data_IF_700152782167
#
_entry.id   IF_700152782167
#
_cell.length_a   1.000
_cell.length_b   1.000
_cell.length_c   1.000
_cell.angle_alpha   90.00
_cell.angle_beta   90.00
_cell.angle_gamma   90.00
#
_symmetry.space_group_name_H-M   'P 1'
#
loop_
_entity.id
_entity.type
_entity.pdbx_description
1 polymer ?
#
# COMPACT_ATOMS: atom_id res chain seq x y z
N UNK A 1 -3.35 65.18 49.29
CA UNK A 1 -4.82 65.39 48.56
C UNK A 1 -4.91 64.55 47.44
N UNK A 2 -5.39 63.16 47.76
CA UNK A 2 -6.41 62.80 46.31
C UNK A 2 -5.48 61.87 45.77
N UNK A 3 -5.80 60.78 45.19
CA UNK A 3 -6.66 59.58 45.70
C UNK A 3 -6.61 58.56 44.74
N UNK A 4 -6.34 56.92 45.05
CA UNK A 4 -6.75 56.06 44.61
C UNK A 4 -7.34 55.19 43.66
N UNK A 5 -6.67 53.88 42.86
CA UNK A 5 -7.27 52.85 41.96
C UNK A 5 -7.08 53.11 40.35
N UNK A 6 -6.45 52.54 39.53
CA UNK A 6 -6.75 50.65 39.42
C UNK A 6 -7.47 50.49 38.65
N UNK A 7 -7.47 51.21 37.26
CA UNK A 7 -8.34 50.54 36.45
C UNK A 7 -7.69 49.94 34.91
N UNK A 8 -7.75 48.82 35.29
CA UNK A 8 -7.66 47.42 34.06
C UNK A 8 -6.81 47.59 33.04
N UNK A 9 -5.87 46.86 32.70
CA UNK A 9 -5.25 46.30 31.76
C UNK A 9 -6.56 45.62 30.96
N UNK A 10 -6.84 46.15 29.73
CA UNK A 10 -7.68 45.48 28.35
C UNK A 10 -7.14 44.18 28.16
N UNK A 11 -7.29 43.20 28.88
CA UNK A 11 -7.34 42.03 28.14
C UNK A 11 -7.99 41.99 26.96
N UNK A 12 -7.59 42.21 25.88
CA UNK A 12 -8.58 41.06 24.70
C UNK A 12 -7.45 40.47 23.59
N UNK A 13 -6.82 39.93 24.98
CA UNK A 13 -5.91 38.49 23.75
C UNK A 13 -6.33 38.20 23.00
N UNK A 14 -6.72 38.55 21.17
CA UNK A 14 -6.96 37.78 20.10
C UNK A 14 -6.76 36.62 20.73
N UNK A 15 -7.59 35.44 20.77
CA UNK A 15 -7.55 33.90 21.13
C UNK A 15 -7.60 33.48 19.38
N UNK A 16 -6.50 33.64 18.96
CA UNK A 16 -6.32 32.69 17.45
C UNK A 16 -6.15 32.17 17.96
N UNK A 17 -7.47 31.08 17.88
CA UNK A 17 -7.84 29.07 18.34
C UNK A 17 -7.36 28.40 17.09
N UNK A 18 -5.33 28.84 17.00
CA UNK A 18 -4.99 27.67 16.86
C UNK A 18 -5.73 26.47 17.22
N UNK A 19 -6.89 26.29 16.36
CA UNK A 19 -7.56 24.72 16.01
C UNK A 19 -6.33 24.23 15.43
N UNK A 20 -5.45 23.42 16.08
CA UNK A 20 -4.59 22.25 15.00
C UNK A 20 -5.38 21.55 14.87
N UNK A 21 -6.08 21.46 13.74
CA UNK A 21 -7.16 20.68 12.95
C UNK A 21 -6.12 20.08 12.09
N UNK A 22 -5.86 19.11 12.65
CA UNK A 22 -4.27 18.02 12.42
C UNK A 22 -5.64 16.64 12.38
N UNK A 23 -6.11 16.52 11.22
CA UNK A 23 -7.02 15.57 10.74
C UNK A 23 -6.34 13.98 10.78
N UNK A 24 -6.65 14.11 11.57
CA UNK A 24 -6.20 12.00 12.03
C UNK A 24 -6.72 11.46 10.93
N UNK A 25 -5.94 11.07 9.90
CA UNK A 25 -6.73 10.03 9.18
C UNK A 25 -6.28 9.09 9.55
N UNK A 26 -6.70 8.50 10.90
CA UNK A 26 -6.93 6.83 10.45
C UNK A 26 -8.30 6.35 9.28
N UNK A 27 -7.61 7.09 8.20
CA UNK A 27 -8.66 6.74 7.05
C UNK A 27 -7.51 5.47 6.20
N UNK A 28 -8.78 4.84 6.08
CA UNK A 28 -8.48 3.36 5.15
C UNK A 28 -7.70 3.96 3.89
N UNK A 29 -6.45 3.97 4.14
CA UNK A 29 -6.27 4.20 2.22
C UNK A 29 -6.44 3.13 1.76
N UNK A 30 -7.38 3.76 0.61
CA UNK A 30 -7.64 2.54 -0.43
C UNK A 30 -6.54 2.69 -1.52
N UNK A 31 -6.20 1.53 -1.19
CA UNK A 31 -4.91 1.65 -2.21
C UNK A 31 -5.02 2.02 -3.64
N UNK A 32 -4.16 3.01 -3.72
CA UNK A 32 -4.60 3.14 -5.57
C UNK A 32 -3.85 2.31 -6.49
N UNK A 33 -4.59 1.00 -6.52
CA UNK A 33 -4.56 0.07 -7.33
C UNK A 33 -5.23 0.42 -8.93
N UNK A 34 -4.14 0.16 -9.93
CA UNK A 34 -4.34 0.04 -11.11
C UNK A 34 -4.43 -0.87 -12.00
N UNK A 35 -5.50 -1.63 -12.86
CA UNK A 35 -5.51 -2.32 -13.52
C UNK A 35 -3.79 -1.72 -14.55
N UNK A 36 -3.27 -3.16 -15.02
CA UNK A 36 -1.95 -2.86 -15.77
C UNK A 36 -2.10 -2.10 -17.28
N UNK A 37 -1.44 -1.09 -18.00
CA UNK A 37 -1.12 -0.61 -19.21
C UNK A 37 0.18 -0.25 -20.04
N UNK A 38 0.37 -0.24 -20.88
CA UNK A 38 1.95 -0.27 -21.22
C UNK A 38 2.46 0.81 -21.22
N UNK A 39 1.20 2.14 -21.31
CA UNK A 39 1.57 3.29 -20.71
C UNK A 39 2.07 3.69 -19.05
N UNK A 40 1.54 2.74 -18.24
CA UNK A 40 2.07 3.26 -17.37
C UNK A 40 3.25 2.13 -17.01
N UNK A 41 3.64 0.90 -17.56
CA UNK A 41 4.97 0.65 -17.66
C UNK A 41 6.31 1.68 -18.36
N UNK A 42 5.80 2.14 -19.20
CA UNK A 42 6.79 3.42 -19.32
C UNK A 42 7.34 4.57 -18.48
N UNK A 43 5.74 4.85 -17.75
CA UNK A 43 6.43 5.71 -16.71
C UNK A 43 6.75 5.54 -15.39
N UNK A 44 6.34 4.14 -15.09
CA UNK A 44 6.93 3.54 -13.61
C UNK A 44 7.79 2.70 -13.45
N UNK A 45 9.32 3.00 -13.06
CA UNK A 45 10.67 2.10 -13.62
C UNK A 45 10.46 0.90 -13.07
N UNK A 46 9.62 0.70 -11.88
CA UNK A 46 9.93 -0.56 -11.30
C UNK A 46 8.60 -1.39 -11.92
N UNK A 47 7.66 -1.46 -12.59
CA UNK A 47 6.90 -2.00 -13.96
C UNK A 47 7.90 -2.42 -14.95
N UNK A 48 8.51 -1.64 -15.46
CA UNK A 48 9.52 -1.63 -15.98
C UNK A 48 10.63 -2.65 -15.96
N UNK A 49 11.14 -2.26 -14.78
CA UNK A 49 12.11 -3.26 -14.23
C UNK A 49 11.58 -4.91 -14.01
N UNK A 50 10.26 -5.03 -13.42
CA UNK A 50 9.58 -6.13 -13.56
C UNK A 50 9.39 -6.90 -14.82
N UNK A 51 8.88 -6.47 -15.80
CA UNK A 51 8.73 -6.92 -17.60
C UNK A 51 10.07 -6.80 -18.17
N UNK A 52 11.45 -6.47 -17.58
CA UNK A 52 12.36 -6.36 -18.17
C UNK A 52 12.96 -7.86 -17.52
N UNK A 53 12.79 -8.65 -16.22
CA UNK A 53 13.04 -9.60 -16.07
C UNK A 53 12.26 -11.23 -16.12
N UNK A 54 10.97 -10.40 -16.68
CA UNK A 54 9.63 -11.71 -16.71
C UNK A 54 9.30 -11.36 -18.13
N UNK A 55 9.82 -11.39 -19.46
CA UNK A 55 9.28 -11.07 -20.71
C UNK A 55 8.12 -11.63 -21.15
N UNK A 56 7.81 -12.92 -20.47
CA UNK A 56 6.75 -13.80 -20.76
C UNK A 56 5.39 -13.63 -19.94
N UNK A 57 5.62 -12.81 -18.89
CA UNK A 57 4.68 -12.71 -18.15
C UNK A 57 3.59 -11.45 -18.12
N UNK A 58 2.74 -11.72 -18.18
CA UNK A 58 1.34 -10.85 -18.46
C UNK A 58 0.91 -10.06 -17.11
N UNK A 59 1.02 -8.79 -16.78
CA UNK A 59 0.62 -8.17 -15.82
C UNK A 59 -0.44 -7.87 -15.74
N UNK A 60 -1.31 -8.09 -14.62
CA UNK A 60 -2.73 -7.84 -14.52
C UNK A 60 -3.24 -6.29 -14.17
N UNK A 61 -2.46 -6.18 -12.53
CA UNK A 61 -2.76 -5.32 -11.53
C UNK A 61 -1.35 -4.54 -11.27
N UNK A 62 -1.78 -3.59 -10.12
CA UNK A 62 -0.65 -2.99 -9.39
C UNK A 62 -0.90 -1.59 -8.85
N UNK A 63 -0.22 -1.72 -7.66
CA UNK A 63 -0.49 -0.78 -6.44
C UNK A 63 0.94 -0.29 -5.97
N UNK A 64 0.87 0.39 -5.49
CA UNK A 64 2.50 1.44 -4.95
C UNK A 64 1.85 2.02 -3.72
N UNK A 65 2.67 1.50 -2.71
CA UNK A 65 3.19 2.47 -1.49
C UNK A 65 4.41 2.15 -1.15
N UNK A 66 4.71 2.89 0.14
CA UNK A 66 6.12 2.35 0.92
C UNK A 66 5.84 1.24 1.92
N UNK A 67 5.92 -0.21 1.34
CA UNK A 67 6.20 -1.24 2.11
C UNK A 67 6.98 -1.30 3.42
N UNK A 68 8.10 -1.23 3.59
CA UNK A 68 9.17 -1.18 4.45
C UNK A 68 9.34 0.49 5.16
N UNK A 69 8.67 1.21 5.12
CA UNK A 69 9.00 2.40 5.69
C UNK A 69 10.61 2.44 5.64
N UNK A 70 10.94 2.74 4.35
CA UNK A 70 12.54 3.40 3.84
C UNK A 70 12.34 4.85 2.73
N UNK A 71 10.70 5.34 2.87
CA UNK A 71 10.60 6.31 2.16
C UNK A 71 10.42 6.71 1.04
N UNK A 72 10.65 5.36 0.43
CA UNK A 72 10.74 5.31 -1.14
C UNK A 72 8.92 4.14 -1.47
N UNK A 73 8.43 4.62 -2.59
CA UNK A 73 7.39 3.63 -3.09
C UNK A 73 8.03 2.18 -3.93
N UNK A 74 7.43 1.26 -3.05
CA UNK A 74 7.33 -0.21 -3.80
C UNK A 74 6.33 0.09 -4.40
N UNK A 75 6.31 -1.84 -4.95
CA UNK A 75 4.98 -2.15 -6.08
C UNK A 75 4.82 -3.54 -6.02
N UNK A 76 3.52 -3.25 -5.30
CA UNK A 76 2.96 -4.62 -5.51
C UNK A 76 2.70 -5.08 -7.14
N UNK A 77 2.81 -6.09 -7.66
CA UNK A 77 2.66 -6.75 -9.36
C UNK A 77 1.42 -7.91 -9.16
N UNK A 78 0.23 -7.73 -9.65
CA UNK A 78 -0.24 -9.00 -9.64
C UNK A 78 -0.12 -9.27 -11.42
N UNK A 79 0.13 -10.65 -11.64
CA UNK A 79 0.18 -11.02 -13.09
C UNK A 79 -0.11 -12.60 -13.25
N UNK A 80 -0.03 -13.27 -14.55
CA UNK A 80 -0.34 -14.15 -15.22
C UNK A 80 1.39 -15.07 -15.20
N UNK A 81 0.97 -15.95 -14.19
CA UNK A 81 2.50 -16.92 -14.46
C UNK A 81 2.59 -18.13 -15.88
N UNK A 82 1.30 -18.44 -15.33
CA UNK A 82 0.96 -19.72 -16.54
C UNK A 82 0.22 -20.06 -16.47
N UNK A 83 -0.85 -20.14 -18.09
CA UNK A 83 -2.76 -20.65 -17.70
C UNK A 83 -2.91 -19.93 -17.13
N UNK A 84 -3.58 -20.44 -16.31
CA UNK A 84 -5.18 -20.16 -15.64
C UNK A 84 -4.47 -19.16 -14.39
N UNK A 85 -3.25 -19.57 -13.78
CA UNK A 85 -2.32 -19.47 -12.50
C UNK A 85 -1.79 -17.87 -12.06
N UNK A 86 -2.57 -17.52 -11.62
CA UNK A 86 -2.24 -15.71 -11.12
C UNK A 86 -0.94 -15.85 -10.01
N UNK A 87 0.16 -15.40 -9.93
CA UNK A 87 0.61 -15.05 -8.64
C UNK A 87 0.98 -13.54 -8.35
N UNK A 88 1.52 -13.02 -7.65
CA UNK A 88 1.74 -11.88 -6.82
C UNK A 88 3.16 -11.68 -6.48
N UNK A 89 3.77 -9.99 -6.34
CA UNK A 89 5.30 -10.61 -6.12
C UNK A 89 5.54 -9.10 -5.61
N UNK A 90 6.06 -8.58 -4.74
CA UNK A 90 6.70 -7.01 -4.42
C UNK A 90 8.02 -6.86 -5.31
N UNK A 91 8.14 -5.70 -6.06
CA UNK A 91 9.31 -4.82 -6.55
C UNK A 91 9.35 -4.19 -5.53
N UNK A 92 10.88 -4.11 -4.47
CA UNK A 92 10.90 -3.04 -3.69
C UNK A 92 12.22 -1.94 -4.37
N UNK A 93 12.01 -1.04 -4.17
CA UNK A 93 12.88 0.30 -4.45
C UNK A 93 13.72 0.70 -3.82
N UNK A 94 15.33 -0.47 -3.27
CA UNK A 94 16.08 0.06 -2.11
C UNK A 94 17.29 0.26 -3.11
N UNK A 95 18.16 1.44 -2.49
CA UNK A 95 19.21 2.18 -2.92
C UNK A 95 19.83 1.45 -4.15
N UNK A 96 20.46 0.60 -3.73
CA UNK A 96 21.38 0.01 -4.41
C UNK A 96 20.67 -0.82 -6.04
N UNK A 97 20.03 -1.15 -6.04
CA UNK A 97 18.83 -1.98 -7.20
C UNK A 97 17.64 -2.23 -6.70
N UNK A 98 16.64 -2.37 -7.74
CA UNK A 98 15.18 -3.15 -6.90
C UNK A 98 15.70 -4.53 -7.08
N UNK A 99 15.10 -4.72 -6.28
CA UNK A 99 14.53 -6.12 -5.28
C UNK A 99 13.40 -7.19 -5.31
N UNK A 100 13.00 -8.31 -6.31
CA UNK A 100 11.93 -8.74 -6.31
C UNK A 100 11.99 -9.80 -5.19
N UNK A 101 10.70 -9.85 -4.53
CA UNK A 101 10.30 -10.51 -3.27
C UNK A 101 10.24 -11.97 -3.97
N UNK A 102 9.80 -13.13 -3.17
CA UNK A 102 9.13 -14.11 -3.24
C UNK A 102 7.68 -14.02 -4.08
N UNK A 103 7.63 -14.99 -5.37
CA UNK A 103 6.07 -14.93 -5.41
C UNK A 103 5.43 -15.87 -4.76
N UNK A 104 3.88 -15.47 -4.46
CA UNK A 104 2.83 -15.95 -4.08
C UNK A 104 1.55 -16.12 -4.94
N UNK A 105 0.69 -16.99 -4.71
CA UNK A 105 -0.60 -17.19 -5.25
C UNK A 105 -1.09 -16.10 -5.31
N UNK A 106 -2.18 -15.38 -6.42
CA UNK A 106 -3.31 -14.49 -6.58
C UNK A 106 -4.14 -15.08 -6.80
N UNK A 107 -5.78 -14.35 -6.59
CA UNK A 107 -6.59 -14.61 -7.12
C UNK A 107 -7.22 -14.84 -9.01
N UNK A 108 -7.63 -15.51 -9.63
CA UNK A 108 -7.69 -15.54 -10.67
C UNK A 108 -8.47 -14.27 -11.42
N UNK A 109 -9.83 -13.76 -10.62
CA UNK A 109 -10.30 -12.63 -11.11
C UNK A 109 -10.51 -11.51 -9.89
N UNK A 110 -11.02 -10.55 -10.01
CA UNK A 110 -11.65 -9.21 -9.25
C UNK A 110 -10.71 -9.36 -7.93
N UNK A 111 -9.29 -9.05 -8.38
CA UNK A 111 -8.15 -9.06 -7.66
C UNK A 111 -8.68 -7.16 -6.65
N UNK A 112 -8.55 -6.90 -5.85
CA UNK A 112 -8.00 -6.10 -4.96
C UNK A 112 -6.97 -5.81 -4.08
N UNK A 113 -6.36 -4.94 -4.23
CA UNK A 113 -5.12 -4.63 -3.08
C UNK A 113 -5.65 -3.43 -1.94
N UNK A 114 -5.41 -3.84 -0.65
CA UNK A 114 -5.68 -2.60 -0.32
C UNK A 114 -5.23 -2.54 0.97
N UNK A 115 -3.88 -1.51 0.88
CA UNK A 115 -2.77 -0.77 1.96
C UNK A 115 -3.34 -0.47 3.44
N UNK A 116 -2.93 -1.12 4.49
CA UNK A 116 -3.58 -1.18 6.15
C UNK A 116 -2.65 -1.23 7.03
N UNK A 117 -2.47 -0.20 7.55
CA UNK A 117 -1.63 -0.25 8.94
C UNK A 117 -2.07 -1.08 10.00
N UNK A 118 -2.34 -2.10 10.03
CA UNK A 118 -2.97 -3.23 11.09
C UNK A 118 -2.35 -2.94 12.43
N UNK A 119 -1.34 -2.67 12.81
CA UNK A 119 -0.82 -2.68 14.13
C UNK A 119 0.07 -1.47 14.34
N UNK A 120 -0.10 -0.54 13.80
CA UNK A 120 0.67 1.25 13.67
C UNK A 120 2.42 0.99 13.80
N UNK A 121 2.85 -0.10 13.34
CA UNK A 121 3.84 -0.35 12.70
C UNK A 121 4.53 -0.52 11.58
N UNK A 122 5.53 -0.06 11.28
CA UNK A 122 5.95 -0.99 10.05
C UNK A 122 6.55 -2.31 10.30
N UNK A 123 7.24 -3.18 8.95
CA UNK A 123 6.64 -2.90 7.45
C UNK A 123 5.08 -2.87 7.15
N UNK A 124 4.76 -1.96 6.04
CA UNK A 124 3.00 -1.62 5.89
C UNK A 124 2.91 -2.93 5.41
N UNK A 125 1.20 -3.89 6.24
CA UNK A 125 0.56 -4.10 5.38
C UNK A 125 0.05 -4.11 4.02
N UNK A 126 -0.47 -4.87 3.57
CA UNK A 126 -1.88 -4.98 2.86
C UNK A 126 -2.74 -6.49 2.49
N UNK A 127 -4.20 -6.10 2.45
CA UNK A 127 -5.09 -6.88 2.02
C UNK A 127 -5.17 -7.20 0.73
N UNK A 128 -5.08 -8.62 0.23
CA UNK A 128 -5.17 -8.91 -1.18
C UNK A 128 -6.17 -9.74 -0.98
N UNK A 129 -7.29 -9.40 -1.90
CA UNK A 129 -8.35 -10.15 -2.32
C UNK A 129 -8.95 -10.56 -4.03
N UNK A 130 -10.05 -11.57 -3.56
CA UNK A 130 -10.33 -11.94 -5.20
C UNK A 130 -11.41 -13.27 -5.34
N UNK A 131 -11.02 -13.97 -6.06
CA UNK A 131 -12.07 -15.02 -6.97
C UNK A 131 -11.43 -15.35 -7.65
N UNK A 132 -12.37 -17.03 -7.70
CA UNK A 132 -12.41 -18.43 -8.81
C UNK A 132 -13.43 -18.43 -8.70
N UNK A 133 -14.32 -18.08 -9.62
CA UNK A 133 -15.62 -18.38 -10.43
C UNK A 133 -16.40 -18.18 -9.31
N UNK A 134 -17.26 -18.60 -8.46
CA UNK A 134 -17.86 -18.59 -6.93
C UNK A 134 -16.75 -19.16 -5.53
N UNK A 135 -15.72 -19.24 -5.73
CA UNK A 135 -14.76 -18.77 -4.65
C UNK A 135 -14.53 -17.72 -4.32
N UNK A 136 -14.44 -17.21 -2.98
CA UNK A 136 -13.81 -15.71 -2.64
C UNK A 136 -12.81 -16.31 -1.61
N UNK A 137 -11.52 -15.73 -1.82
CA UNK A 137 -10.41 -15.33 -0.95
C UNK A 137 -10.01 -14.10 -0.41
N UNK A 138 -9.56 -13.80 0.32
CA UNK A 138 -8.61 -12.94 1.24
C UNK A 138 -7.38 -13.34 2.33
N UNK A 139 -6.42 -12.34 1.35
CA UNK A 139 -4.91 -12.90 3.03
C UNK A 139 -4.49 -11.15 3.20
N UNK A 140 -3.98 -11.30 4.02
CA UNK A 140 -2.73 -10.28 4.83
C UNK A 140 -1.75 -10.30 4.55
N UNK A 141 -1.05 -9.52 3.70
CA UNK A 141 0.55 -9.55 3.91
C UNK A 141 1.33 -8.40 4.24
N UNK A 142 2.65 -8.95 4.71
CA UNK A 142 3.35 -8.17 4.91
C UNK A 142 4.94 -8.89 4.61
N UNK A 143 6.04 -7.82 4.10
CA UNK A 143 7.32 -8.11 4.09
C UNK A 143 8.14 -7.94 5.49
N UNK A 144 8.34 -9.42 5.45
CA UNK A 144 9.59 -9.85 6.55
C UNK A 144 11.11 -9.97 5.94
N UNK A 145 12.18 -9.13 6.58
CA UNK A 145 13.59 -9.61 6.02
C UNK A 145 14.03 -9.70 4.61
N UNK A 146 12.59 -9.54 3.76
CA UNK A 146 12.69 -9.13 2.30
C UNK A 146 12.11 -9.97 1.66
N UNK A 147 11.22 -11.01 2.53
CA UNK A 147 10.39 -11.85 2.12
C UNK A 147 8.56 -11.26 2.33
N UNK A 148 7.71 -11.60 0.77
CA UNK A 148 6.80 -11.43 1.19
C UNK A 148 5.90 -12.88 1.91
N UNK A 149 5.63 -12.56 2.88
CA UNK A 149 4.57 -13.79 3.92
C UNK A 149 3.46 -13.15 3.86
N UNK A 150 2.67 -14.41 4.10
CA UNK A 150 1.27 -14.21 4.40
C UNK A 150 0.71 -14.25 5.59
N UNK A 151 0.48 -13.24 6.65
CA UNK A 151 -0.23 -13.19 7.71
C UNK A 151 -1.02 -13.81 8.34
N UNK A 152 -2.09 -13.98 7.47
CA UNK A 152 -3.54 -14.24 7.96
C UNK A 152 -3.99 -14.95 6.44
N UNK A 153 -4.70 -15.63 6.04
CA UNK A 153 -5.95 -15.92 5.10
C UNK A 153 -7.05 -16.61 4.99
N UNK A 154 -7.94 -16.36 4.25
CA UNK A 154 -9.31 -17.58 3.94
C UNK A 154 -9.52 -17.56 2.97
N UNK A 155 -9.62 -19.03 2.09
CA UNK A 155 -10.17 -18.93 1.17
C UNK A 155 -9.46 -18.88 -0.12
N UNK A 156 -7.76 -18.22 0.06
CA UNK A 156 -6.99 -17.99 -0.89
C UNK A 156 -6.37 -19.45 -2.10
N UNK A 157 -6.69 -20.33 -0.94
CA UNK A 157 -5.76 -21.95 -1.99
C UNK A 157 -7.01 -22.18 -3.12
N UNK A 158 -8.37 -21.90 -2.84
CA UNK A 158 -9.24 -22.03 -3.41
C UNK A 158 -9.38 -21.20 -4.63
N UNK A 159 -8.97 -19.86 -4.38
CA UNK A 159 -9.29 -18.68 -5.50
C UNK A 159 -7.83 -18.22 -6.27
N UNK A 160 -7.17 -19.22 -6.21
CA UNK A 160 -5.85 -18.76 -7.16
C UNK A 160 -5.49 -19.62 -8.15
#
# INVERSE_FOLDING_TARGET
>A
MIQVHSTILLLLICLFLWGCGGDDRSGTEVGDQRNFSEEAAGKLPLLSHFLKLHPDRVILKYAEADLDDDGRKDIIVIYRADGEKNQMSVIRNVVAAPVETNPLPAPISDQMIQFRNIDDTPPLEFILQGRKGAKVGYAIFRIEEGVLVDLFGDGMEDCC
#
